data_IF_076856906391
#
_entry.id   IF_076856906391
#
_cell.length_a   1.000
_cell.length_b   1.000
_cell.length_c   1.000
_cell.angle_alpha   90.00
_cell.angle_beta   90.00
_cell.angle_gamma   90.00
#
_symmetry.space_group_name_H-M   'P 1'
#
loop_
_entity.id
_entity.type
_entity.pdbx_description
1 polymer ?
#
# COMPACT_ATOMS: atom_id res chain seq x y z
N UNK A 1 12.89 13.61 28.02
CA UNK A 1 11.63 13.29 27.99
C UNK A 1 10.86 13.96 27.25
N UNK A 2 9.84 13.89 26.72
CA UNK A 2 8.75 14.65 25.73
C UNK A 2 7.46 13.69 25.90
N UNK A 3 6.60 14.11 25.21
CA UNK A 3 5.58 13.96 25.43
C UNK A 3 4.74 13.15 23.62
N UNK A 4 4.54 12.31 23.37
CA UNK A 4 4.02 11.06 22.33
C UNK A 4 2.31 11.84 22.75
N UNK A 5 1.73 11.38 20.98
CA UNK A 5 0.28 11.64 21.21
C UNK A 5 -0.37 10.68 21.80
N UNK A 6 -0.04 9.30 21.37
CA UNK A 6 -1.03 8.14 21.80
C UNK A 6 -0.36 7.35 22.96
N UNK A 7 0.78 8.01 23.77
CA UNK A 7 1.23 7.04 24.86
C UNK A 7 1.88 8.29 25.79
N UNK A 8 1.25 9.10 25.91
CA UNK A 8 1.74 10.52 27.20
C UNK A 8 3.54 10.81 27.39
N UNK A 9 3.79 10.78 28.06
CA UNK A 9 5.16 11.12 28.81
C UNK A 9 6.23 9.56 28.43
N UNK A 10 7.20 9.99 27.33
CA UNK A 10 7.86 8.95 27.03
C UNK A 10 9.53 9.41 27.00
N UNK A 11 9.97 8.61 27.39
CA UNK A 11 11.50 8.93 27.51
C UNK A 11 12.88 8.32 26.16
N UNK A 12 13.85 9.23 25.66
CA UNK A 12 14.42 8.79 24.79
C UNK A 12 14.78 7.48 24.75
N UNK A 13 15.08 6.78 23.65
CA UNK A 13 15.37 5.75 23.25
C UNK A 13 16.86 5.34 23.77
N UNK A 14 17.24 4.72 24.48
CA UNK A 14 18.63 4.50 25.08
C UNK A 14 19.20 3.66 23.83
N UNK A 15 18.67 3.37 23.12
CA UNK A 15 19.56 1.64 22.07
C UNK A 15 19.83 3.55 20.97
N UNK A 16 19.51 4.60 20.87
CA UNK A 16 19.62 5.69 19.73
C UNK A 16 20.88 6.37 20.03
N UNK A 17 22.02 6.56 19.05
CA UNK A 17 23.09 7.39 19.11
C UNK A 17 22.92 8.48 18.36
N UNK A 18 21.98 7.98 17.03
CA UNK A 18 21.10 9.05 15.95
C UNK A 18 19.94 8.46 15.75
N UNK A 19 18.97 9.48 15.38
CA UNK A 19 17.29 9.24 15.24
C UNK A 19 17.54 8.51 13.56
N UNK A 20 16.99 7.37 13.50
CA UNK A 20 16.28 6.54 11.98
C UNK A 20 15.71 7.53 11.58
N UNK A 21 16.45 6.88 10.09
CA UNK A 21 15.51 7.69 9.03
C UNK A 21 14.35 6.99 7.84
N UNK A 22 14.85 5.52 8.63
CA UNK A 22 13.87 4.69 8.40
C UNK A 22 13.68 3.81 9.29
N UNK A 23 12.10 3.31 9.44
CA UNK A 23 12.46 2.42 10.81
C UNK A 23 11.28 1.04 10.07
N UNK A 24 12.27 0.02 9.92
CA UNK A 24 11.73 -1.70 9.94
C UNK A 24 11.03 -2.07 10.24
N UNK A 25 10.06 -2.61 10.36
CA UNK A 25 9.43 -3.35 11.36
C UNK A 25 9.01 -5.01 10.71
N UNK A 26 9.82 -5.86 10.90
CA UNK A 26 9.59 -7.01 9.93
C UNK A 26 8.87 -8.21 10.66
N UNK A 27 7.88 -9.05 10.12
CA UNK A 27 7.33 -9.69 11.12
C UNK A 27 8.21 -11.53 10.91
N UNK A 28 8.65 -12.27 11.95
CA UNK A 28 9.28 -13.41 11.72
C UNK A 28 8.48 -14.52 12.45
N UNK A 29 6.92 -14.19 12.25
CA UNK A 29 6.35 -15.43 12.92
C UNK A 29 5.35 -15.52 11.86
N UNK A 30 4.32 -16.57 11.56
CA UNK A 30 3.66 -16.94 10.85
C UNK A 30 1.94 -16.29 11.06
N UNK A 31 2.00 -15.10 11.51
CA UNK A 31 0.94 -14.20 12.00
C UNK A 31 0.79 -13.49 10.68
N UNK A 32 -0.23 -12.91 10.59
CA UNK A 32 -0.74 -11.33 9.87
C UNK A 32 -0.37 -10.41 10.86
N UNK A 33 -0.23 -9.24 10.28
CA UNK A 33 -0.19 -8.12 11.30
C UNK A 33 -2.09 -7.21 10.88
N UNK A 34 -1.97 -7.26 12.01
CA UNK A 34 -3.67 -6.84 12.15
C UNK A 34 -2.96 -5.39 13.25
N UNK A 35 -3.81 -4.26 12.66
CA UNK A 35 -3.77 -2.88 12.57
C UNK A 35 -5.25 -2.39 12.90
N UNK A 36 -5.46 -2.05 13.71
CA UNK A 36 -6.61 -1.56 14.61
C UNK A 36 -6.59 -0.13 15.24
N UNK A 37 -5.63 0.60 14.81
CA UNK A 37 -5.36 1.53 15.25
C UNK A 37 -4.45 2.73 14.76
N UNK A 38 -3.56 3.59 15.47
CA UNK A 38 -2.62 4.82 15.40
C UNK A 38 -1.63 3.99 15.73
N UNK A 39 -0.46 4.50 14.54
CA UNK A 39 1.13 4.14 14.93
C UNK A 39 1.84 5.27 15.13
N UNK A 40 2.33 5.35 15.61
CA UNK A 40 3.12 6.97 16.16
C UNK A 40 4.57 6.61 16.04
N UNK A 41 5.06 7.17 15.39
CA UNK A 41 6.48 7.98 15.48
C UNK A 41 7.05 8.87 16.40
N UNK A 42 7.29 8.43 17.79
CA UNK A 42 7.45 9.27 18.72
C UNK A 42 8.98 10.37 18.43
N UNK A 43 9.27 11.37 18.49
CA UNK A 43 10.81 12.30 17.92
C UNK A 43 10.91 12.70 16.31
N UNK A 44 12.22 12.13 15.98
CA UNK A 44 12.05 12.74 14.69
C UNK A 44 11.32 12.10 13.42
N UNK A 45 10.44 13.03 12.82
CA UNK A 45 10.24 11.99 11.44
C UNK A 45 10.95 11.19 10.92
N UNK A 46 10.36 10.10 10.48
CA UNK A 46 10.97 8.84 10.04
C UNK A 46 9.99 8.34 8.94
N UNK A 47 10.89 7.41 7.84
CA UNK A 47 9.93 6.75 7.29
C UNK A 47 9.88 5.16 7.92
N UNK A 48 8.34 4.84 7.78
CA UNK A 48 8.06 3.64 8.58
C UNK A 48 7.78 2.30 7.19
N UNK A 49 8.21 1.34 7.41
CA UNK A 49 8.39 0.41 6.71
C UNK A 49 7.61 -1.11 7.51
N UNK A 50 6.76 -1.84 7.00
CA UNK A 50 6.06 -3.05 7.75
C UNK A 50 6.12 -3.86 6.59
N UNK A 51 6.96 -4.89 6.85
CA UNK A 51 6.78 -6.52 6.47
C UNK A 51 6.14 -7.32 6.69
N UNK A 52 5.29 -7.75 6.17
CA UNK A 52 4.87 -9.32 6.72
C UNK A 52 4.57 -10.55 5.72
N UNK A 53 5.33 -11.59 5.85
CA UNK A 53 5.19 -12.26 4.35
C UNK A 53 3.51 -12.96 4.54
N UNK A 54 2.78 -12.50 5.78
CA UNK A 54 1.80 -13.51 6.00
C UNK A 54 0.16 -12.44 5.79
N UNK A 55 0.40 -11.21 5.38
CA UNK A 55 -0.01 -10.42 5.26
C UNK A 55 -0.81 -9.25 6.28
N UNK A 56 -1.72 -8.95 5.70
CA UNK A 56 -2.55 -7.76 6.47
C UNK A 56 -3.81 -7.26 6.77
N UNK A 57 -4.26 -6.96 7.71
CA UNK A 57 -5.65 -6.88 7.96
C UNK A 57 -5.77 -5.24 8.93
N UNK A 58 -5.93 -4.25 8.09
CA UNK A 58 -6.23 -3.06 8.83
C UNK A 58 -7.73 -2.77 8.84
N UNK A 59 -7.84 -2.56 9.87
CA UNK A 59 -9.34 -1.85 10.11
C UNK A 59 -9.63 -0.53 11.33
N UNK A 60 -9.27 0.42 10.55
CA UNK A 60 -8.89 1.81 11.10
C UNK A 60 -7.89 2.42 11.72
N UNK A 61 -6.68 1.62 10.89
CA UNK A 61 -5.53 1.96 10.64
C UNK A 61 -4.81 3.73 10.57
N UNK A 62 -3.68 4.13 11.25
CA UNK A 62 -3.50 5.74 11.04
C UNK A 62 -2.38 5.49 11.20
N UNK A 63 -1.51 7.21 10.81
CA UNK A 63 -0.07 6.75 10.96
C UNK A 63 0.19 8.77 11.52
N UNK A 64 1.04 8.62 12.44
CA UNK A 64 1.30 10.03 12.78
C UNK A 64 2.78 9.82 12.90
N UNK A 65 2.95 11.45 12.49
CA UNK A 65 4.90 11.74 12.18
C UNK A 65 5.39 10.85 11.35
N UNK A 66 5.14 9.89 10.25
CA UNK A 66 5.71 9.08 8.93
C UNK A 66 5.64 9.79 7.91
N UNK A 67 6.80 10.48 7.77
CA UNK A 67 7.65 11.08 6.00
C UNK A 67 6.66 9.78 4.99
N UNK A 68 7.00 8.47 4.97
CA UNK A 68 6.57 7.57 3.94
C UNK A 68 6.54 6.65 4.97
N UNK A 69 5.50 5.94 4.24
CA UNK A 69 4.95 4.20 4.78
C UNK A 69 4.65 3.50 3.35
N UNK A 70 5.69 2.40 3.81
CA UNK A 70 5.83 1.08 3.16
C UNK A 70 5.51 -0.07 3.68
N UNK A 71 4.06 -0.88 3.34
CA UNK A 71 3.86 -1.79 3.87
C UNK A 71 3.77 -3.39 2.76
N UNK A 72 4.76 -4.03 2.86
CA UNK A 72 4.57 -5.32 2.31
C UNK A 72 4.07 -6.21 2.38
N UNK A 73 3.39 -7.24 2.11
CA UNK A 73 3.09 -8.93 2.08
C UNK A 73 4.49 -9.28 2.06
N UNK A 74 5.24 -9.54 2.54
CA UNK A 74 6.90 -10.32 1.95
C UNK A 74 7.93 -9.69 2.81
N UNK A 75 8.59 -10.50 2.68
CA UNK A 75 10.20 -10.59 3.43
C UNK A 75 11.39 -9.51 2.92
N UNK A 76 11.61 -8.87 3.92
CA UNK A 76 12.56 -7.91 3.42
C UNK A 76 13.89 -8.38 2.86
N UNK A 77 14.57 -8.12 2.01
CA UNK A 77 15.81 -8.26 1.41
C UNK A 77 17.01 -6.77 1.31
N UNK A 78 18.22 -7.19 2.37
CA UNK A 78 18.74 -5.98 3.02
C UNK A 78 20.60 -6.55 2.07
N UNK A 79 21.41 -5.35 1.73
CA UNK A 79 22.98 -5.32 1.79
C UNK A 79 23.12 -4.04 2.49
N UNK A 80 24.38 -4.58 2.96
CA UNK A 80 25.54 -3.62 3.89
C UNK A 80 24.39 -2.67 4.66
N UNK A 81 23.48 -3.15 5.58
CA UNK A 81 22.27 -2.31 6.01
C UNK A 81 21.26 -1.40 5.67
N UNK A 82 21.34 -1.72 4.22
CA UNK A 82 20.35 -0.51 3.78
C UNK A 82 18.96 -1.67 2.88
N UNK A 83 17.59 -1.05 3.11
CA UNK A 83 16.58 -2.22 2.46
C UNK A 83 17.02 -2.47 1.21
N UNK A 84 17.03 -3.14 -0.11
CA UNK A 84 17.26 -3.61 -1.26
C UNK A 84 15.90 -3.59 -1.99
N UNK A 85 15.05 -3.85 -1.05
CA UNK A 85 13.94 -4.47 -1.39
C UNK A 85 12.93 -5.83 -0.67
N UNK A 86 12.05 -6.14 -1.60
CA UNK A 86 11.19 -6.98 -0.58
C UNK A 86 10.81 -8.30 -1.89
N UNK A 87 10.96 -9.67 -0.88
CA UNK A 87 10.01 -10.69 -1.65
C UNK A 87 9.17 -11.07 -1.40
N UNK A 88 8.01 -10.55 -2.65
CA UNK A 88 6.49 -10.62 -2.42
C UNK A 88 6.03 -12.11 -1.59
N UNK A 89 5.33 -12.26 -1.09
CA UNK A 89 4.73 -13.58 -0.63
C UNK A 89 4.09 -14.08 -1.77
N UNK A 90 4.45 -15.30 -2.25
CA UNK A 90 3.43 -15.58 -4.07
C UNK A 90 2.24 -16.66 -3.36
N UNK A 91 1.59 -16.34 -1.96
CA UNK A 91 0.21 -16.90 -1.77
C UNK A 91 -0.93 -16.24 -1.74
N UNK A 92 -2.12 -16.47 -1.75
CA UNK A 92 -3.37 -15.63 -1.80
C UNK A 92 -3.55 -15.49 -0.74
N UNK A 93 -3.66 -16.30 0.56
CA UNK A 93 -3.72 -15.98 1.85
C UNK A 93 -2.51 -14.92 2.66
N UNK A 94 -1.87 -14.81 1.83
CA UNK A 94 -1.14 -12.94 2.26
C UNK A 94 -1.59 -12.01 1.74
N UNK A 95 -2.71 -11.66 1.52
CA UNK A 95 -3.60 -10.71 1.09
C UNK A 95 -2.83 -9.77 2.37
N UNK A 96 -3.48 -7.82 1.56
CA UNK A 96 -3.76 -7.03 2.44
C UNK A 96 -4.69 -6.50 2.15
N UNK A 97 -5.55 -6.73 3.34
CA UNK A 97 -7.20 -5.99 3.52
C UNK A 97 -7.25 -4.71 4.26
N UNK A 98 -7.91 -3.90 3.69
CA UNK A 98 -8.27 -2.72 4.15
C UNK A 98 -10.03 -2.83 4.66
N UNK A 99 -10.38 -3.04 5.53
CA UNK A 99 -11.45 -3.69 6.16
C UNK A 99 -12.18 -1.78 6.09
N UNK A 100 -13.34 -2.46 6.88
CA UNK A 100 -14.70 -0.95 6.70
C UNK A 100 -14.78 0.10 7.67
N UNK A 101 -13.47 0.04 8.86
CA UNK A 101 -12.96 1.62 9.55
C UNK A 101 -11.59 2.21 8.41
N UNK A 102 -11.06 1.23 7.17
CA UNK A 102 -10.16 2.05 6.30
C UNK A 102 -9.10 2.16 6.81
N UNK A 103 -7.80 3.19 6.30
CA UNK A 103 -6.88 3.07 6.59
C UNK A 103 -6.53 5.11 6.34
N UNK A 104 -6.02 5.37 6.80
CA UNK A 104 -5.91 6.62 7.53
C UNK A 104 -4.28 7.46 7.03
N UNK A 105 -3.45 7.74 6.40
CA UNK A 105 -2.48 8.15 6.10
C UNK A 105 -2.67 9.76 5.57
N UNK A 106 -3.34 10.46 5.99
CA UNK A 106 -3.47 12.04 6.43
C UNK A 106 -2.52 12.79 6.01
N UNK A 107 -1.50 12.56 6.99
CA UNK A 107 0.09 13.27 6.86
C UNK A 107 1.17 13.07 6.77
N UNK A 108 1.19 11.46 5.79
CA UNK A 108 2.12 11.02 5.25
C UNK A 108 2.20 11.12 3.90
N UNK A 109 3.40 11.89 3.75
CA UNK A 109 3.53 12.35 1.63
C UNK A 109 3.18 10.81 0.68
N UNK A 110 4.47 9.95 1.50
CA UNK A 110 4.62 8.84 0.68
C UNK A 110 3.53 7.61 1.29
N UNK A 111 2.91 6.57 0.12
CA UNK A 111 2.51 5.42 1.13
C UNK A 111 2.18 4.35 -0.05
N UNK A 112 3.07 3.61 -0.07
CA UNK A 112 3.04 2.51 -0.94
C UNK A 112 2.95 1.09 -0.17
N UNK A 113 1.44 0.58 -0.48
CA UNK A 113 1.28 -0.38 -0.39
C UNK A 113 1.36 -1.92 -1.22
N UNK A 114 2.15 -2.52 -1.02
CA UNK A 114 2.41 -4.61 -1.59
C UNK A 114 2.16 -5.28 -1.30
N UNK A 115 1.63 -5.81 -2.53
CA UNK A 115 1.03 -7.26 -2.16
C UNK A 115 0.65 -8.48 -3.28
N UNK A 116 0.30 -9.64 -3.08
CA UNK A 116 0.14 -10.23 -4.51
C UNK A 116 -1.61 -9.94 -4.70
N UNK A 117 -2.22 -9.54 -3.49
CA UNK A 117 -3.51 -9.61 -3.69
C UNK A 117 -4.01 -8.42 -2.85
N UNK A 118 -4.75 -6.96 -3.37
CA UNK A 118 -5.14 -5.97 -2.37
C UNK A 118 -6.78 -5.96 -2.41
N UNK A 119 -7.20 -5.93 -1.00
CA UNK A 119 -8.72 -6.12 -0.97
C UNK A 119 -8.84 -4.49 -0.30
N UNK A 120 -9.36 -3.65 -0.39
CA UNK A 120 -9.88 -2.53 -0.52
C UNK A 120 -11.70 -2.73 0.09
N UNK A 121 -12.12 -2.56 1.02
CA UNK A 121 -13.42 -2.52 1.60
C UNK A 121 -14.05 -1.08 2.54
N UNK A 122 -13.11 -0.37 2.62
CA UNK A 122 -13.34 1.18 3.19
C UNK A 122 -12.57 1.97 2.44
N UNK A 123 -12.53 3.06 3.54
CA UNK A 123 -11.84 4.18 2.93
C UNK A 123 -10.37 3.64 3.10
N UNK A 124 -9.64 4.79 2.19
CA UNK A 124 -8.02 5.04 2.22
C UNK A 124 -7.79 6.18 1.50
N UNK A 125 -6.86 6.82 2.80
CA UNK A 125 -6.47 8.40 2.34
C UNK A 125 -5.17 8.51 2.57
N UNK A 126 -4.65 9.09 1.71
CA UNK A 126 -3.23 9.74 2.12
C UNK A 126 -2.27 10.99 1.69
N UNK A 127 -2.02 11.81 1.72
CA UNK A 127 -1.71 13.34 1.95
C UNK A 127 -1.49 13.55 0.05
N UNK A 128 -0.02 12.83 0.13
CA UNK A 128 0.17 13.70 -1.31
C UNK A 128 0.35 12.11 -2.11
N UNK A 129 0.98 11.38 -2.33
CA UNK A 129 1.46 9.73 -3.46
C UNK A 129 0.67 8.62 -2.55
N UNK A 130 0.16 8.13 -3.23
CA UNK A 130 -0.57 6.83 -3.37
C UNK A 130 0.14 5.63 -3.98
N UNK A 131 0.34 4.43 -3.77
CA UNK A 131 0.55 3.72 -4.36
C UNK A 131 0.37 2.45 -4.29
N UNK A 132 -0.90 1.44 -4.74
CA UNK A 132 -1.23 0.32 -4.48
C UNK A 132 -0.44 -0.66 -6.04
N UNK A 133 0.32 -1.74 -5.00
CA UNK A 133 1.60 -2.28 -5.98
C UNK A 133 1.18 -3.54 -5.87
N UNK A 134 0.63 -4.49 -7.23
CA UNK A 134 0.46 -6.08 -7.11
C UNK A 134 1.47 -6.47 -7.98
N UNK A 135 2.30 -7.68 -7.61
CA UNK A 135 2.97 -8.64 -7.95
C UNK A 135 3.35 -10.12 -6.95
N UNK A 136 4.10 -11.02 -7.43
CA UNK A 136 4.21 -11.80 -7.08
C UNK A 136 5.62 -12.45 -6.52
N UNK A 137 6.51 -11.55 -7.00
CA UNK A 137 7.97 -11.95 -7.30
C UNK A 137 8.32 -11.22 -6.37
N UNK A 138 8.75 -9.67 -6.74
CA UNK A 138 9.83 -9.28 -5.81
C UNK A 138 9.63 -7.61 -5.88
N UNK A 139 9.81 -6.62 -4.91
CA UNK A 139 9.50 -5.19 -5.01
C UNK A 139 10.87 -4.12 -4.81
N UNK A 140 11.23 -3.75 -5.75
CA UNK A 140 12.59 -3.05 -5.49
C UNK A 140 12.53 -1.64 -4.61
N UNK A 141 12.62 -1.70 -3.84
CA UNK A 141 12.48 -0.72 -2.94
C UNK A 141 13.49 0.66 -2.90
N UNK A 142 14.61 0.77 -3.99
CA UNK A 142 15.01 1.80 -4.58
C UNK A 142 14.46 1.83 -5.73
N UNK A 143 14.03 1.53 -6.82
CA UNK A 143 13.04 2.12 -8.12
C UNK A 143 11.76 2.22 -7.66
N UNK A 144 10.89 1.41 -6.94
CA UNK A 144 9.66 1.24 -6.57
C UNK A 144 9.00 0.61 -7.46
N UNK A 145 9.53 -0.22 -8.38
CA UNK A 145 9.17 -1.21 -9.34
C UNK A 145 8.79 -2.60 -8.53
N UNK A 146 7.54 -3.29 -8.92
CA UNK A 146 7.30 -3.97 -9.04
C UNK A 146 7.35 -5.66 -9.94
N UNK A 147 7.61 -6.78 -9.77
CA UNK A 147 8.12 -7.80 -10.52
C UNK A 147 7.17 -9.50 -10.28
N UNK A 148 6.40 -9.97 -11.27
CA UNK A 148 5.97 -10.73 -11.39
C UNK A 148 7.11 -11.90 -12.05
N UNK A 149 6.28 -13.15 -11.68
CA UNK A 149 6.97 -14.22 -11.94
C UNK A 149 5.56 -15.33 -12.81
N UNK A 150 5.53 -15.25 -14.29
CA UNK A 150 4.86 -15.75 -15.14
C UNK A 150 4.38 -17.32 -14.66
N UNK A 151 4.93 -17.67 -13.81
CA UNK A 151 4.49 -19.50 -13.69
C UNK A 151 3.41 -19.28 -12.76
N UNK A 152 3.43 -18.20 -11.18
CA UNK A 152 2.19 -18.80 -10.45
C UNK A 152 1.05 -19.23 -11.23
N UNK A 153 0.01 -19.59 -10.21
CA UNK A 153 -1.48 -19.90 -10.87
C UNK A 153 -1.79 -18.21 -10.82
N UNK A 154 -2.49 -18.68 -12.02
CA UNK A 154 -3.30 -16.85 -12.41
C UNK A 154 -4.20 -16.61 -11.28
N UNK A 155 -4.27 -15.27 -11.51
CA UNK A 155 -5.27 -15.10 -10.50
C UNK A 155 -6.35 -13.93 -11.18
N UNK A 156 -7.49 -13.47 -11.34
CA UNK A 156 -7.93 -12.62 -11.84
C UNK A 156 -8.28 -11.04 -11.99
N UNK A 157 -7.71 -10.72 -10.46
CA UNK A 157 -7.99 -9.29 -9.88
C UNK A 157 -6.64 -9.51 -9.18
N UNK A 158 -5.61 -8.54 -8.82
CA UNK A 158 -4.74 -8.37 -7.98
C UNK A 158 -5.05 -7.16 -7.16
N UNK A 159 -5.85 -6.39 -7.36
CA UNK A 159 -6.24 -5.22 -6.60
C UNK A 159 -8.23 -5.04 -7.05
N UNK A 160 -8.43 -5.19 -5.55
CA UNK A 160 -10.10 -5.53 -5.90
C UNK A 160 -10.68 -4.56 -4.48
N UNK A 161 -11.31 -3.74 -5.56
CA UNK A 161 -11.87 -2.67 -4.20
C UNK A 161 -13.62 -2.55 -4.46
N UNK A 162 -14.32 -2.83 -3.18
CA UNK A 162 -15.55 -2.74 -2.89
C UNK A 162 -16.88 -1.80 -3.04
N UNK A 163 -18.00 -1.79 -3.42
CA UNK A 163 -18.77 -0.95 -3.21
C UNK A 163 -18.34 -0.04 -1.60
N UNK A 164 -18.50 1.21 -2.04
CA UNK A 164 -18.95 2.39 -1.37
C UNK A 164 -17.40 2.64 -0.51
N UNK A 165 -16.28 1.98 -1.16
CA UNK A 165 -15.00 2.35 -0.82
C UNK A 165 -14.16 3.51 -1.79
N UNK A 166 -13.71 4.72 -0.61
CA UNK A 166 -13.25 5.64 -1.45
C UNK A 166 -11.79 5.41 -1.17
N UNK A 167 -11.01 6.11 -2.08
CA UNK A 167 -9.84 6.15 -2.64
C UNK A 167 -9.43 7.60 -3.08
N UNK A 168 -8.70 8.88 -1.60
CA UNK A 168 -8.24 10.20 -2.02
C UNK A 168 -6.87 10.38 -1.64
N UNK A 169 -6.14 10.87 -2.61
CA UNK A 169 -4.65 11.41 -2.33
C UNK A 169 -4.15 12.41 -3.48
N UNK A 170 -3.46 13.19 -3.04
CA UNK A 170 -2.82 14.36 -4.24
C UNK A 170 -2.51 13.40 -6.09
N UNK A 171 -2.03 12.03 -5.35
CA UNK A 171 -1.75 10.98 -6.57
C UNK A 171 -1.98 9.88 -6.49
N UNK A 172 -2.44 8.90 -7.17
CA UNK A 172 -2.99 7.69 -7.19
C UNK A 172 -2.39 6.77 -7.94
N UNK A 173 -1.91 5.55 -7.78
CA UNK A 173 -1.33 4.85 -8.72
C UNK A 173 -1.92 2.93 -8.21
N UNK A 174 -2.53 2.60 -9.26
CA UNK A 174 -3.29 1.07 -9.02
C UNK A 174 -2.12 0.49 -10.34
N UNK A 175 -1.24 -0.91 -9.86
CA UNK A 175 -0.38 -1.00 -10.93
C UNK A 175 -0.14 -2.35 -10.29
N UNK A 176 -0.64 -3.50 -11.49
CA UNK A 176 -0.83 -4.22 -11.25
C UNK A 176 0.10 -4.95 -12.68
N UNK A 177 1.20 -6.12 -12.24
CA UNK A 177 2.18 -6.45 -13.08
C UNK A 177 2.04 -7.93 -13.17
N UNK A 178 1.18 -8.75 -12.33
CA UNK A 178 1.22 -10.11 -12.62
C UNK A 178 0.34 -10.32 -13.72
N UNK A 179 0.89 -11.39 -14.72
CA UNK A 179 0.33 -11.66 -15.88
C UNK A 179 -1.64 -12.36 -16.37
N UNK A 180 -2.28 -11.55 -16.55
CA UNK A 180 -3.43 -11.84 -16.47
C UNK A 180 -4.53 -11.06 -15.28
N UNK A 181 -3.66 -10.97 -14.47
CA UNK A 181 -4.39 -10.27 -13.34
C UNK A 181 -4.56 -9.05 -13.34
N UNK A 182 -5.83 -8.57 -12.98
CA UNK A 182 -6.56 -7.21 -13.45
C UNK A 182 -6.96 -6.24 -12.01
N UNK A 183 -7.53 -5.10 -12.47
CA UNK A 183 -8.20 -4.33 -11.39
C UNK A 183 -9.79 -4.35 -11.48
N UNK A 184 -10.52 -4.37 -10.10
CA UNK A 184 -12.06 -4.51 -10.28
C UNK A 184 -12.17 -3.34 -9.01
N UNK A 185 -13.08 -2.63 -9.61
CA UNK A 185 -13.57 -0.95 -8.88
C UNK A 185 -15.19 -1.61 -9.13
N UNK A 186 -16.07 -1.57 -7.72
CA UNK A 186 -17.31 -1.53 -7.86
C UNK A 186 -17.51 -0.15 -7.29
N UNK A 187 -18.91 0.37 -7.06
CA UNK A 187 -19.02 1.51 -6.87
C UNK A 187 -18.70 2.67 -5.80
N UNK A 188 -18.34 4.05 -6.11
CA UNK A 188 -17.43 4.37 -5.02
C UNK A 188 -16.65 5.55 -5.55
N UNK A 189 -15.96 5.90 -5.11
CA UNK A 189 -15.42 7.37 -5.72
C UNK A 189 -13.14 6.96 -5.40
N UNK A 190 -12.48 6.93 -6.55
CA UNK A 190 -11.68 6.94 -6.63
C UNK A 190 -11.03 8.61 -6.98
N UNK A 191 -10.59 9.32 -6.01
CA UNK A 191 -10.26 11.00 -6.27
C UNK A 191 -8.63 11.49 -5.78
N UNK A 192 -8.33 12.23 -7.32
CA UNK A 192 -7.21 12.85 -6.77
C UNK A 192 -7.58 14.36 -6.85
N UNK A 193 -6.46 15.23 -6.01
CA UNK A 193 -6.53 16.49 -5.75
C UNK A 193 -5.80 17.31 -5.94
N UNK A 194 -4.28 16.82 -6.40
CA UNK A 194 -3.01 17.42 -7.01
C UNK A 194 -2.71 17.40 -8.16
N UNK A 195 -2.64 15.96 -8.69
CA UNK A 195 -1.66 15.81 -10.03
C UNK A 195 -2.63 13.86 -10.31
N UNK A 196 -2.00 13.30 -11.26
CA UNK A 196 -3.09 12.59 -12.22
C UNK A 196 -3.58 11.32 -11.16
N UNK A 197 -4.75 10.50 -11.73
CA UNK A 197 -4.31 8.94 -11.68
C UNK A 197 -4.05 7.94 -12.73
N UNK A 198 -3.23 7.16 -11.96
CA UNK A 198 -2.82 6.29 -13.07
C UNK A 198 -3.30 4.63 -12.53
N UNK A 199 -4.22 4.00 -13.59
CA UNK A 199 -4.45 2.44 -13.61
C UNK A 199 -3.66 2.15 -14.50
N UNK A 200 -2.54 0.67 -14.11
CA UNK A 200 -2.09 -0.22 -14.96
C UNK A 200 -2.30 -1.63 -14.77
N UNK A 201 -2.76 -2.42 -15.10
CA UNK A 201 -2.79 -3.80 -15.32
C UNK A 201 -2.62 -4.69 -16.40
N UNK A 202 -2.04 -6.12 -16.04
CA UNK A 202 -1.98 -6.62 -17.15
C UNK A 202 -2.96 -7.36 -17.54
N UNK A 203 -3.83 -7.66 -16.79
CA UNK A 203 -4.81 -8.13 -17.27
C UNK A 203 -6.29 -7.21 -17.31
N UNK A 204 -7.64 -7.29 -17.01
CA UNK A 204 -8.86 -6.50 -16.91
C UNK A 204 -8.76 -5.17 -16.85
N UNK A 205 -9.39 -4.39 -16.71
CA UNK A 205 -9.49 -2.72 -15.91
C UNK A 205 -11.27 -2.75 -15.87
N UNK A 206 -11.63 -3.12 -14.64
CA UNK A 206 -13.49 -3.31 -14.46
C UNK A 206 -13.40 -2.26 -13.41
N UNK A 207 -13.61 -1.03 -14.23
CA UNK A 207 -13.87 0.61 -13.63
C UNK A 207 -15.25 0.79 -13.41
N UNK A 208 -15.65 0.86 -12.12
CA UNK A 208 -17.20 1.18 -12.00
C UNK A 208 -17.13 2.15 -11.07
N UNK A 209 -16.26 2.52 -10.31
CA UNK A 209 -16.24 3.65 -9.30
C UNK A 209 -16.16 4.68 -10.16
N UNK A 210 -16.37 6.05 -9.42
CA UNK A 210 -16.14 7.53 -10.03
C UNK A 210 -14.18 7.59 -10.42
N UNK A 211 -14.12 8.03 -11.19
CA UNK A 211 -12.73 8.28 -11.37
C UNK A 211 -12.48 9.88 -11.26
N UNK A 212 -12.04 10.41 -10.49
CA UNK A 212 -11.98 12.11 -10.63
C UNK A 212 -10.41 12.30 -10.60
N UNK A 213 -9.94 13.29 -10.87
CA UNK A 213 -8.40 13.55 -11.31
C UNK A 213 -8.26 15.37 -11.66
N UNK A 214 -7.10 15.83 -10.52
CA UNK A 214 -6.99 16.91 -11.22
C UNK A 214 -6.56 17.39 -12.51
N UNK A 215 -5.63 16.74 -12.51
CA UNK A 215 -5.17 16.25 -14.19
C UNK A 215 -5.08 15.33 -15.26
N UNK A 216 -4.57 14.62 -15.46
CA UNK A 216 -4.81 12.75 -16.07
C UNK A 216 -5.31 11.94 -15.38
N UNK A 217 -6.21 11.29 -15.94
CA UNK A 217 -6.35 9.60 -15.96
C UNK A 217 -5.51 9.01 -17.17
N UNK A 218 -5.41 7.81 -16.37
CA UNK A 218 -4.03 6.90 -17.62
C UNK A 218 -4.74 6.02 -17.13
N UNK A 219 -5.23 5.20 -18.04
CA UNK A 219 -5.43 3.55 -17.94
C UNK A 219 -4.81 2.74 -19.08
N UNK A 220 -4.20 1.94 -18.39
CA UNK A 220 -3.57 0.89 -18.70
C UNK A 220 -4.11 -0.80 -18.97
N UNK A 221 -4.07 -1.44 -19.82
CA UNK A 221 -4.18 -2.41 -19.96
C UNK A 221 -3.54 -3.18 -20.90
N UNK A 222 -2.41 -4.15 -20.69
CA UNK A 222 -1.48 -5.12 -21.55
C UNK A 222 -2.17 -5.94 -22.03
N UNK A 223 -2.69 -6.46 -21.20
CA UNK A 223 -3.33 -7.88 -22.36
C UNK A 223 -5.14 -8.44 -21.91
N UNK A 224 -5.83 -7.40 -21.41
CA UNK A 224 -7.09 -7.06 -21.23
C UNK A 224 -7.88 -6.49 -21.64
N UNK A 225 -9.11 -6.30 -21.27
CA UNK A 225 -10.17 -5.26 -21.64
C UNK A 225 -10.15 -4.05 -20.76
N UNK A 226 -10.40 -2.85 -21.11
CA UNK A 226 -10.81 -1.53 -20.24
C UNK A 226 -12.32 -1.68 -20.15
N UNK A 227 -13.13 -1.46 -19.05
CA UNK A 227 -14.83 -1.69 -19.42
C UNK A 227 -14.62 -0.67 -17.81
N UNK A 228 -14.77 0.92 -18.20
CA UNK A 228 -15.13 2.15 -17.75
C UNK A 228 -17.13 1.97 -17.62
N UNK A 229 -17.31 1.92 -16.46
CA UNK A 229 -19.01 2.36 -16.35
C UNK A 229 -19.08 3.55 -15.28
N UNK A 230 -18.30 4.08 -14.67
CA UNK A 230 -17.66 5.25 -13.15
C UNK A 230 -17.99 6.23 -14.21
N UNK A 231 -18.88 6.91 -14.79
CA UNK A 231 -19.49 8.46 -15.14
C UNK A 231 -20.43 9.46 -14.36
#
# INVERSE_FOLDING_TARGET
MGTSQLGGAVYGNPNLNQNADIILNEVGSTNRSVLNGALEVFGKNAAVVIANPNGFDCNGCSFINTSKLTMVSGQSRMSDGAITGFKINNDLTSDFIIHELGLYANNTNDVDIISRAIKLRGELQAKQDLALKQGNDYYDYTTGEVKSNTNAAPIEFGIDISHLSNISAGSIKLIVTEKGAGVNTADGDIITDLSNLEITADGDLVLKANLSSQTDINLTSHHGNITNQGI
#
